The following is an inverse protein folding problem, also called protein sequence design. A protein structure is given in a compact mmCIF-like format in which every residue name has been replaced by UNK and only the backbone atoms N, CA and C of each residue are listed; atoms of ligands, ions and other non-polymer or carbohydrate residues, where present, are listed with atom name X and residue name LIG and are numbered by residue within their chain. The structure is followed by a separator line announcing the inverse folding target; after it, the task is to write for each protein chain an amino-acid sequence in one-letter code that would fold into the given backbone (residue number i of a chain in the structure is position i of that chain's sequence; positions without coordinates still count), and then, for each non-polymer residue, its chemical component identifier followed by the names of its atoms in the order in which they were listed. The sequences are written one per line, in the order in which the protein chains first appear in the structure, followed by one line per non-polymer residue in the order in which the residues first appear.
data_IF_080218958185
#
_entry.id   IF_080218958185
#
_cell.length_a   1.000
_cell.length_b   1.000
_cell.length_c   1.000
_cell.angle_alpha   90.00
_cell.angle_beta   90.00
_cell.angle_gamma   90.00
#
_symmetry.space_group_name_H-M   'P 1'
#
loop_
_entity.id
_entity.type
_entity.pdbx_description
1 polymer ?
#
# COMPACT_ATOMS: atom_id res chain seq x y z
N UNK A 1 9.42 14.31 5.21
CA UNK A 1 8.15 14.03 5.02
C UNK A 1 8.11 12.60 4.96
N UNK A 2 7.51 11.77 5.61
CA UNK A 2 7.52 10.59 6.20
C UNK A 2 6.62 9.49 5.26
N UNK A 3 6.09 10.82 4.72
CA UNK A 3 4.62 9.80 3.19
C UNK A 3 5.52 9.50 1.41
N UNK A 4 6.84 9.65 1.36
CA UNK A 4 7.05 10.02 0.11
C UNK A 4 7.84 8.02 -0.20
N UNK A 5 8.22 7.64 1.12
CA UNK A 5 8.75 5.60 1.37
C UNK A 5 7.04 4.74 0.97
N UNK A 6 6.05 5.46 0.74
CA UNK A 6 4.87 4.29 0.71
C UNK A 6 4.14 4.49 -0.77
N UNK A 7 5.17 5.24 -1.53
CA UNK A 7 4.53 5.56 -2.96
C UNK A 7 4.85 4.69 -3.73
N UNK A 8 6.34 3.84 -3.23
CA UNK A 8 6.75 2.63 -4.23
C UNK A 8 6.48 1.59 -3.16
N UNK A 9 5.79 1.84 -3.07
CA UNK A 9 5.16 0.03 -2.41
C UNK A 9 5.02 -1.04 -3.77
N UNK A 10 5.74 -1.93 -3.99
CA UNK A 10 6.11 -2.93 -5.02
C UNK A 10 4.82 -4.13 -4.41
N UNK A 11 4.47 -4.52 -6.14
CA UNK A 11 3.47 -5.24 -5.86
C UNK A 11 3.83 -6.56 -4.64
N UNK A 12 5.56 -6.90 -4.85
CA UNK A 12 5.89 -7.89 -3.63
C UNK A 12 5.75 -7.80 -2.56
N UNK A 13 5.93 -6.37 -2.27
CA UNK A 13 5.68 -6.10 -0.33
C UNK A 13 4.14 -6.58 -0.07
N UNK A 14 2.90 -6.06 -0.99
CA UNK A 14 1.66 -5.78 -1.17
C UNK A 14 1.53 -7.49 -1.16
N UNK A 15 1.97 -7.97 -1.84
CA UNK A 15 1.60 -9.87 -1.94
C UNK A 15 2.10 -10.60 -0.71
N UNK A 16 3.56 -10.13 -0.06
CA UNK A 16 3.49 -10.16 1.20
C UNK A 16 2.94 -10.28 2.52
N UNK A 17 2.39 -8.83 2.50
CA UNK A 17 1.20 -8.67 3.37
C UNK A 17 0.35 -9.28 3.53
N UNK A 18 -0.38 -9.37 2.15
CA UNK A 18 -1.35 -9.98 1.58
C UNK A 18 -1.35 -11.26 2.85
N UNK A 19 -0.87 -12.11 2.05
CA UNK A 19 0.10 -14.12 2.44
C UNK A 19 0.09 -13.67 4.34
N UNK A 20 0.78 -12.51 5.04
CA UNK A 20 0.70 -12.32 6.10
C UNK A 20 -1.08 -12.30 6.96
N UNK A 21 -1.69 -10.94 5.97
CA UNK A 21 -2.76 -11.42 6.43
C UNK A 21 -4.08 -12.95 6.19
N UNK A 22 -3.85 -12.87 5.74
CA UNK A 22 -4.93 -14.48 5.45
C UNK A 22 -4.04 -15.45 6.51
N UNK A 23 -2.77 -15.33 6.72
CA UNK A 23 -2.69 -16.27 8.11
C UNK A 23 -3.04 -16.25 8.89
N UNK A 24 -3.14 -14.75 9.53
CA UNK A 24 -3.95 -14.48 10.59
C UNK A 24 -5.36 -15.04 10.51
N UNK A 25 -5.93 -14.32 9.86
CA UNK A 25 -7.28 -15.05 9.24
C UNK A 25 -7.37 -16.21 9.24
N UNK A 26 -6.97 -17.40 8.94
CA UNK A 26 -6.93 -18.97 9.26
C UNK A 26 -6.52 -19.13 10.67
N UNK A 27 -5.80 -18.31 11.16
CA UNK A 27 -5.85 -18.55 12.87
C UNK A 27 -6.92 -18.46 13.62
N UNK A 28 -6.69 -17.06 13.39
CA UNK A 28 -8.36 -17.09 14.17
C UNK A 28 -9.70 -17.67 13.59
N UNK A 29 -10.37 -18.26 12.84
CA UNK A 29 -11.24 -18.72 12.43
C UNK A 29 -10.80 -20.30 12.80
N UNK A 30 -9.35 -20.87 13.53
CA UNK A 30 -8.89 -21.89 13.54
C UNK A 30 -9.14 -22.76 12.41
N UNK A 31 -8.64 -23.07 11.44
CA UNK A 31 -8.26 -23.39 10.16
C UNK A 31 -7.46 -24.31 9.99
N UNK A 32 -7.49 -25.50 10.17
CA UNK A 32 -6.02 -26.55 9.99
C UNK A 32 -5.64 -26.42 8.90
N UNK A 33 -4.50 -27.23 8.93
CA UNK A 33 -3.53 -27.29 7.41
C UNK A 33 -4.60 -28.48 6.86
N UNK A 34 -5.33 -29.14 7.13
CA UNK A 34 -6.20 -30.25 6.22
C UNK A 34 -7.84 -29.80 5.90
N UNK A 35 -7.93 -28.41 6.38
CA UNK A 35 -8.78 -27.93 5.68
C UNK A 35 -8.52 -26.69 4.55
N UNK A 36 -8.67 -27.15 3.64
CA UNK A 36 -8.45 -26.90 1.93
C UNK A 36 -9.19 -25.50 1.75
N UNK A 37 -9.25 -24.46 2.35
CA UNK A 37 -10.43 -23.09 1.95
C UNK A 37 -9.67 -22.70 1.30
N UNK A 38 -10.27 -22.41 0.16
CA UNK A 38 -9.94 -21.21 -0.81
C UNK A 38 -9.92 -19.93 -0.15
N UNK A 39 -8.86 -19.07 -0.99
CA UNK A 39 -8.81 -17.63 -0.32
C UNK A 39 -10.01 -17.14 -0.70
N UNK A 40 -10.77 -17.32 -1.65
CA UNK A 40 -12.21 -16.51 -2.19
C UNK A 40 -12.93 -16.89 -0.66
N UNK A 41 -13.44 -17.61 -0.22
CA UNK A 41 -14.21 -18.43 0.55
C UNK A 41 -13.93 -18.12 2.03
N UNK A 42 -12.17 -17.66 2.15
CA UNK A 42 -11.71 -17.07 3.36
C UNK A 42 -12.42 -15.48 3.91
N UNK A 43 -12.38 -14.63 2.42
CA UNK A 43 -12.63 -13.12 2.47
C UNK A 43 -13.68 -13.28 2.39
N UNK A 44 -14.77 -14.15 1.75
CA UNK A 44 -16.64 -13.68 2.02
C UNK A 44 -16.85 -14.70 3.60
N UNK A 45 -16.63 -15.66 4.29
CA UNK A 45 -16.75 -15.97 5.50
C UNK A 45 -16.29 -14.18 6.33
N UNK A 46 -15.09 -13.89 6.31
CA UNK A 46 -14.94 -12.64 6.79
C UNK A 46 -15.48 -10.81 5.97
N UNK A 47 -16.17 -11.09 5.52
CA UNK A 47 -16.56 -10.08 5.02
C UNK A 47 -15.30 -9.08 4.85
N UNK A 48 -13.93 -9.40 4.22
CA UNK A 48 -13.19 -8.74 4.28
C UNK A 48 -12.56 -8.29 2.37
N UNK A 49 -12.13 -7.14 2.48
CA UNK A 49 -11.59 -7.10 0.95
C UNK A 49 -10.34 -7.69 1.09
N UNK A 50 -9.90 -7.83 -0.32
CA UNK A 50 -7.93 -7.70 0.00
C UNK A 50 -7.78 -6.50 0.00
N UNK A 51 -6.55 -6.81 0.26
CA UNK A 51 -5.11 -5.38 0.66
C UNK A 51 -5.20 -4.83 0.01
N UNK A 52 -4.85 -5.59 -1.20
CA UNK A 52 -4.52 -4.49 -2.35
C UNK A 52 -5.67 -3.46 -2.66
N UNK A 53 -6.92 -3.97 -2.97
CA UNK A 53 -8.33 -2.70 -2.81
C UNK A 53 -8.36 -1.99 -1.79
N UNK A 54 -8.06 -2.20 -0.51
CA UNK A 54 -7.80 -1.32 0.32
C UNK A 54 -6.70 -0.01 0.51
N UNK A 55 -5.41 -0.92 -0.11
CA UNK A 55 -4.38 0.12 -0.20
C UNK A 55 -4.58 1.17 -1.42
N UNK A 56 -5.47 0.67 -2.48
CA UNK A 56 -5.87 1.36 -3.72
C UNK A 56 -6.71 2.36 -3.56
N UNK A 57 -8.11 2.11 -2.69
CA UNK A 57 -8.55 3.15 -2.44
C UNK A 57 -7.99 4.07 -1.14
N UNK A 58 -7.22 3.92 -0.65
CA UNK A 58 -6.62 4.95 -0.17
C UNK A 58 -5.55 5.18 -0.31
N UNK A 59 -4.83 5.31 -1.40
CA UNK A 59 -4.16 6.08 -2.32
C UNK A 59 -5.23 6.88 -3.13
N UNK A 60 -6.32 6.72 -3.77
CA UNK A 60 -7.60 7.37 -4.55
C UNK A 60 -7.68 8.41 -3.47
N UNK A 61 -7.93 7.94 -2.48
CA UNK A 61 -8.20 9.00 -1.35
C UNK A 61 -7.77 10.22 -1.41
N UNK A 62 -6.31 9.64 -1.33
CA UNK A 62 -5.11 10.45 -0.47
C UNK A 62 -4.96 11.21 -1.89
N UNK A 63 -4.53 10.69 -3.23
CA UNK A 63 -4.52 11.84 -5.02
C UNK A 63 -5.74 12.90 -4.40
N UNK A 64 -6.94 12.39 -4.37
CA UNK A 64 -8.34 13.18 -4.29
C UNK A 64 -7.77 14.14 -3.05
N UNK A 65 -7.57 14.05 -2.43
CA UNK A 65 -7.16 15.66 -0.99
C UNK A 65 -6.12 16.09 -1.47
N UNK A 66 -4.93 15.90 -2.13
CA UNK A 66 -3.57 16.55 -2.85
C UNK A 66 -4.24 17.13 -3.76
N UNK A 67 -4.80 16.76 -4.91
CA UNK A 67 -5.85 17.20 -5.98
C UNK A 67 -6.44 18.18 -5.51
N UNK A 68 -7.11 18.19 -4.51
CA UNK A 68 -7.55 19.76 -3.62
C UNK A 68 -7.06 21.12 -3.23
N UNK A 69 -5.56 20.86 -2.76
CA UNK A 69 -4.91 21.49 -2.24
C UNK A 69 -4.18 22.71 -3.86
N UNK A 70 -3.77 23.52 -3.52
CA UNK A 70 -3.32 24.27 -4.47
C UNK A 70 -1.99 24.06 -5.13
N UNK A 71 -2.02 24.38 -6.14
CA UNK A 71 -1.09 24.31 -7.34
C UNK A 71 0.58 24.43 -6.76
N UNK A 72 0.63 25.59 -6.00
CA UNK A 72 1.75 25.58 -5.32
C UNK A 72 2.27 24.48 -4.11
N UNK A 73 1.78 23.73 -3.51
CA UNK A 73 1.52 22.55 -2.27
C UNK A 73 2.97 21.82 -3.19
N UNK A 74 3.68 21.97 -2.86
CA UNK A 74 4.94 20.67 -2.46
C UNK A 74 4.42 19.68 -2.48
N UNK A 75 3.85 19.11 -2.08
CA UNK A 75 2.73 17.57 -2.23
C UNK A 75 2.11 17.61 -3.30
N UNK A 76 1.52 18.58 -4.13
CA UNK A 76 1.02 18.33 -5.52
C UNK A 76 1.98 18.11 -6.01
N UNK A 77 3.21 19.25 -6.26
CA UNK A 77 4.55 19.09 -7.40
C UNK A 77 4.90 18.41 -7.38
N UNK A 78 5.05 17.06 -5.84
CA UNK A 78 5.72 15.85 -5.63
C UNK A 78 4.93 14.75 -6.71
N UNK A 79 3.68 14.78 -7.05
CA UNK A 79 2.99 13.92 -7.17
C UNK A 79 3.65 13.73 -9.13
N UNK A 80 3.56 14.99 -9.75
CA UNK A 80 4.15 15.17 -10.75
C UNK A 80 5.80 14.42 -11.07
N UNK A 81 6.22 14.79 -9.85
CA UNK A 81 7.71 14.30 -10.04
C UNK A 81 8.02 13.28 -10.37
N UNK A 82 8.72 13.06 -11.56
CA UNK A 82 9.37 12.04 -11.90
C UNK A 82 10.62 12.22 -11.93
N UNK A 83 11.65 11.64 -10.65
CA UNK A 83 13.31 11.90 -10.91
C UNK A 83 14.02 11.16 -11.36
N UNK A 84 14.03 12.03 -12.34
CA UNK A 84 14.86 11.05 -13.72
C UNK A 84 16.32 11.37 -13.38
N UNK A 85 16.89 9.99 -12.73
CA UNK A 85 18.15 10.19 -12.25
C UNK A 85 18.32 9.21 -11.37
N UNK A 86 19.57 8.20 -10.93
CA UNK A 86 19.95 7.56 -10.27
C UNK A 86 20.87 8.41 -8.74
N UNK A 87 20.19 8.72 -7.91
CA UNK A 87 20.32 9.33 -7.21
C UNK A 87 21.64 8.52 -5.88
N UNK A 88 22.16 9.35 -5.85
CA UNK A 88 24.04 9.22 -5.29
C UNK A 88 23.67 8.90 -3.64
N UNK A 89 23.99 7.94 -3.48
CA UNK A 89 23.75 7.72 -2.22
C UNK A 89 24.65 8.53 -0.93
N UNK A 90 24.43 9.48 -0.45
CA UNK A 90 24.86 10.40 0.96
C UNK A 90 24.77 11.72 0.30
N UNK A 91 24.24 12.35 -0.22
CA UNK A 91 23.74 14.02 -0.27
C UNK A 91 22.53 14.60 0.59
N UNK A 92 23.05 15.23 1.76
CA UNK A 92 21.87 16.42 2.71
C UNK A 92 22.52 17.04 1.88
N UNK A 93 22.00 18.37 0.97
CA UNK A 93 22.63 19.42 1.21
C UNK A 93 21.01 20.29 2.43
N UNK A 94 22.01 20.86 3.08
CA UNK A 94 21.59 22.17 4.28
C UNK A 94 21.90 23.27 3.60
N UNK A 95 21.40 24.14 3.61
CA UNK A 95 21.30 25.54 3.58
C UNK A 95 20.42 26.28 2.38
#
# INVERSE_FOLDING_TARGET
MYGAETWRTTTTIIKKVQVFINSCLRKTLNIHWLDTISNSLLWERTNQLPTEEKIRKGRWKWIRHTLRKSSNCIMRQALTWNPEGKWKRGGSKNT
#
